data_IF_468376930103
#
_entry.id   IF_468376930103
#
_cell.length_a   1.000
_cell.length_b   1.000
_cell.length_c   1.000
_cell.angle_alpha   90.00
_cell.angle_beta   90.00
_cell.angle_gamma   90.00
#
_symmetry.space_group_name_H-M   'P 1'
#
loop_
_entity.id
_entity.type
_entity.pdbx_description
1 polymer ?
#
# COMPACT_ATOMS: atom_id res chain seq x y z
N UNK A 1 26.37 -26.87 -5.70
CA UNK A 1 26.27 -25.55 -4.87
C UNK A 1 26.37 -24.41 -5.50
N UNK A 2 25.76 -23.44 -5.69
CA UNK A 2 25.66 -22.20 -6.72
C UNK A 2 26.51 -20.76 -5.32
N UNK A 3 27.70 -20.64 -5.95
CA UNK A 3 28.28 -19.24 -5.22
C UNK A 3 27.52 -18.00 -5.80
N UNK A 4 27.04 -16.91 -4.91
CA UNK A 4 26.63 -15.75 -4.95
C UNK A 4 28.02 -15.10 -4.77
N UNK A 5 28.70 -14.40 -5.68
CA UNK A 5 29.85 -13.52 -5.35
C UNK A 5 29.07 -12.22 -5.18
N UNK A 6 29.83 -11.09 -4.08
CA UNK A 6 29.05 -9.52 -4.06
C UNK A 6 30.40 -9.04 -4.19
N UNK A 7 30.55 -7.94 -5.37
CA UNK A 7 31.39 -7.08 -5.58
C UNK A 7 31.88 -6.63 -4.27
N UNK A 8 33.21 -6.08 -3.74
CA UNK A 8 33.50 -5.58 -2.31
C UNK A 8 33.45 -4.31 -2.37
N UNK A 9 32.96 -3.45 -3.65
CA UNK A 9 32.91 -2.39 -3.15
C UNK A 9 31.41 -2.21 -2.56
N UNK A 10 30.62 -2.80 -2.72
CA UNK A 10 29.11 -2.65 -2.55
C UNK A 10 29.23 -3.41 -1.50
N UNK A 11 30.14 -4.06 -0.96
CA UNK A 11 30.50 -4.38 0.74
C UNK A 11 30.71 -3.68 1.58
N UNK A 12 31.25 -2.30 1.58
CA UNK A 12 31.60 -1.22 2.14
C UNK A 12 30.31 -0.53 2.36
N UNK A 13 29.42 -0.41 1.58
CA UNK A 13 28.23 0.67 1.88
C UNK A 13 27.17 -0.09 3.74
N UNK A 14 28.03 -0.85 4.07
CA UNK A 14 27.32 -1.30 5.12
C UNK A 14 26.94 -2.89 5.26
N UNK A 15 25.60 -3.32 5.92
CA UNK A 15 24.81 -4.17 6.17
C UNK A 15 24.40 -4.37 4.23
N UNK A 16 24.42 -5.74 4.00
CA UNK A 16 23.78 -6.38 3.19
C UNK A 16 22.54 -7.56 2.86
N UNK A 17 21.45 -7.18 2.67
CA UNK A 17 20.58 -8.57 2.39
C UNK A 17 20.55 -8.47 0.64
N UNK A 18 20.86 -9.95 0.74
CA UNK A 18 20.47 -10.56 -0.72
C UNK A 18 18.86 -11.13 -0.66
N UNK A 19 18.19 -10.90 -1.33
CA UNK A 19 16.54 -10.99 -1.70
C UNK A 19 16.14 -11.29 -2.65
N UNK A 20 15.17 -12.11 -3.16
CA UNK A 20 14.86 -12.60 -4.26
C UNK A 20 14.35 -11.41 -5.39
N UNK A 21 14.97 -11.42 -6.86
CA UNK A 21 14.07 -9.61 -7.51
C UNK A 21 12.68 -9.48 -7.14
N UNK A 22 11.58 -10.79 -7.32
CA UNK A 22 10.35 -9.95 -7.14
C UNK A 22 10.04 -9.61 -5.79
N UNK A 23 10.59 -9.61 -4.25
CA UNK A 23 10.81 -8.76 -3.26
C UNK A 23 11.28 -7.51 -3.34
N UNK A 24 12.63 -7.67 -4.09
CA UNK A 24 12.93 -6.27 -4.11
C UNK A 24 11.84 -5.43 -5.02
N UNK A 25 11.50 -6.02 -6.19
CA UNK A 25 10.38 -5.14 -6.95
C UNK A 25 9.26 -4.47 -6.16
N UNK A 26 8.84 -5.11 -5.24
CA UNK A 26 7.85 -5.34 -4.57
C UNK A 26 7.69 -4.04 -3.63
N UNK A 27 9.18 -4.19 -2.92
CA UNK A 27 9.55 -2.75 -1.84
C UNK A 27 9.77 -1.48 -2.63
N UNK A 28 10.15 -1.59 -3.99
CA UNK A 28 10.55 -0.51 -4.61
C UNK A 28 8.68 0.28 -4.96
N UNK A 29 7.69 -0.83 -4.85
CA UNK A 29 6.81 -0.40 -5.44
C UNK A 29 5.89 0.60 -3.88
N UNK A 30 6.24 -0.41 -3.23
CA UNK A 30 5.52 0.59 -1.44
C UNK A 30 6.31 1.97 -1.23
N UNK A 31 7.73 2.22 -2.07
CA UNK A 31 8.40 3.45 -1.90
C UNK A 31 7.47 4.50 -2.48
N UNK A 32 6.71 3.71 -3.47
CA UNK A 32 5.99 4.94 -4.03
C UNK A 32 4.82 5.60 -3.08
N UNK A 33 4.26 4.52 -2.38
CA UNK A 33 3.10 4.97 -1.50
C UNK A 33 3.42 5.56 -0.69
N UNK A 34 2.86 6.98 -0.84
CA UNK A 34 3.39 7.77 0.75
C UNK A 34 2.31 7.05 1.60
N UNK A 35 3.33 6.91 2.69
CA UNK A 35 2.87 6.33 3.50
C UNK A 35 1.77 7.60 4.43
N UNK A 36 0.46 6.90 4.89
CA UNK A 36 -0.73 7.84 5.06
C UNK A 36 -1.15 7.65 7.03
N UNK A 37 -0.15 8.76 7.77
CA UNK A 37 -0.36 9.24 8.92
C UNK A 37 -2.12 9.77 8.80
N UNK A 38 -3.02 8.84 9.30
CA UNK A 38 -4.54 9.45 9.71
C UNK A 38 -4.57 10.20 10.83
N UNK A 39 -5.04 11.36 10.73
CA UNK A 39 -5.71 11.90 12.21
C UNK A 39 -6.47 11.00 13.11
N UNK A 40 -6.76 11.54 14.18
CA UNK A 40 -7.59 10.43 15.15
C UNK A 40 -9.55 10.38 14.24
N UNK A 41 -9.40 11.59 13.88
CA UNK A 41 -10.89 11.74 12.95
C UNK A 41 -11.03 10.86 11.83
N UNK A 42 -10.15 10.97 10.94
CA UNK A 42 -9.90 9.82 9.76
C UNK A 42 -10.11 8.56 9.99
N UNK A 43 -9.22 8.20 11.34
CA UNK A 43 -9.14 6.57 11.90
C UNK A 43 -10.75 6.37 12.39
N UNK A 44 -11.17 7.10 12.91
CA UNK A 44 -12.86 7.10 13.35
C UNK A 44 -13.60 6.48 12.08
N UNK A 45 -13.56 7.56 10.90
CA UNK A 45 -14.05 7.24 9.59
C UNK A 45 -13.96 6.21 9.55
N UNK A 46 -12.55 5.27 9.20
CA UNK A 46 -12.23 4.12 8.40
C UNK A 46 -12.97 3.01 8.83
N UNK A 47 -12.88 3.24 10.07
CA UNK A 47 -13.34 1.83 11.59
C UNK A 47 -14.88 2.12 11.06
N UNK A 48 -16.03 3.18 10.76
CA UNK A 48 -16.94 3.22 10.10
C UNK A 48 -17.24 2.84 9.09
N UNK A 49 -16.21 3.03 8.16
CA UNK A 49 -16.48 2.66 6.49
C UNK A 49 -16.06 1.08 7.00
N UNK A 50 -15.53 0.38 7.56
CA UNK A 50 -15.32 -0.86 7.53
C UNK A 50 -16.57 -1.42 8.21
N UNK A 51 -17.41 -0.89 9.11
CA UNK A 51 -18.53 -1.18 9.46
C UNK A 51 -19.79 -1.25 8.62
N UNK A 52 -19.64 -0.39 7.78
CA UNK A 52 -20.99 -0.39 6.89
C UNK A 52 -20.36 -0.98 5.72
N UNK A 53 -19.36 -1.15 5.47
CA UNK A 53 -18.96 -2.64 4.23
C UNK A 53 -19.63 -3.66 4.69
N UNK A 54 -19.55 -4.25 6.32
CA UNK A 54 -19.84 -5.26 6.28
C UNK A 54 -20.83 -5.34 6.56
N UNK A 55 -21.95 -4.19 7.03
CA UNK A 55 -23.44 -4.23 6.86
C UNK A 55 -23.91 -4.28 5.53
N UNK A 56 -23.37 -4.20 4.49
CA UNK A 56 -23.58 -3.98 3.08
C UNK A 56 -24.44 -2.44 3.40
N UNK A 57 -23.60 -1.88 3.84
CA UNK A 57 -24.44 -0.34 3.75
C UNK A 57 -23.92 0.61 2.76
N UNK A 58 -22.67 0.19 2.30
CA UNK A 58 -22.12 1.19 1.84
C UNK A 58 -22.96 1.36 0.05
N UNK A 59 -22.48 2.57 -0.93
CA UNK A 59 -23.30 2.66 -2.12
C UNK A 59 -22.70 2.17 -3.52
N UNK A 60 -23.30 1.71 -4.02
CA UNK A 60 -22.70 1.26 -5.63
C UNK A 60 -22.28 2.49 -6.28
N UNK A 61 -21.41 2.73 -7.20
CA UNK A 61 -21.21 3.34 -7.54
C UNK A 61 -22.11 4.19 -8.71
N UNK A 62 -23.52 3.91 -9.11
CA UNK A 62 -24.12 4.59 -9.36
C UNK A 62 -25.19 5.04 -8.48
N UNK A 63 -25.55 4.18 -7.33
CA UNK A 63 -25.75 5.20 -6.69
C UNK A 63 -25.20 6.14 -6.29
N UNK A 64 -23.68 6.12 -6.00
CA UNK A 64 -22.89 6.90 -5.76
C UNK A 64 -23.31 8.38 -6.68
N UNK A 65 -22.99 8.20 -7.36
CA UNK A 65 -23.26 8.94 -9.01
C UNK A 65 -24.72 9.75 -9.05
N UNK A 66 -25.90 8.97 -8.83
CA UNK A 66 -26.84 9.26 -8.81
C UNK A 66 -27.11 10.34 -7.69
N UNK A 67 -27.17 10.03 -6.13
CA UNK A 67 -27.20 10.81 -5.39
C UNK A 67 -26.16 12.38 -4.89
N UNK A 68 -25.07 12.51 -5.45
CA UNK A 68 -24.00 13.10 -5.56
C UNK A 68 -24.51 14.50 -6.52
N UNK A 69 -24.81 13.73 -7.87
CA UNK A 69 -25.48 14.74 -8.75
C UNK A 69 -24.07 14.47 -10.05
N UNK A 70 -22.91 13.36 -9.79
CA UNK A 70 -22.04 13.65 -10.45
C UNK A 70 -22.91 13.42 -11.94
N UNK A 71 -22.71 13.82 -12.89
CA UNK A 71 -23.12 14.13 -14.17
C UNK A 71 -21.19 13.60 -15.21
N UNK A 72 -21.03 12.31 -15.91
CA UNK A 72 -20.06 12.06 -16.55
C UNK A 72 -20.43 12.81 -17.89
#
# INVERSE_FOLDING_TARGET
>A
MNSITIPQKLAKEGDLVVIPRKEYEALLELRRVKEFIPTRVQKRALMQAERNFKQKKALSYNELVKKLGFTN
#
